data_IF_323462667073
#
_entry.id   IF_323462667073
#
_cell.length_a   1.000
_cell.length_b   1.000
_cell.length_c   1.000
_cell.angle_alpha   90.00
_cell.angle_beta   90.00
_cell.angle_gamma   90.00
#
_symmetry.space_group_name_H-M   'P 1'
#
loop_
_entity.id
_entity.type
_entity.pdbx_description
1 polymer ?
#
# COMPACT_ATOMS: atom_id res chain seq x y z
N UNK A 1 -32.07 -10.21 -28.84
CA UNK A 1 -32.49 -9.01 -28.47
C UNK A 1 -31.43 -8.81 -28.24
N UNK A 2 -30.66 -7.84 -28.86
CA UNK A 2 -29.58 -6.84 -28.78
C UNK A 2 -29.44 -5.90 -27.76
N UNK A 3 -28.86 -5.97 -26.35
CA UNK A 3 -28.97 -5.40 -25.44
C UNK A 3 -27.77 -4.18 -26.25
N UNK A 4 -28.20 -2.75 -26.23
CA UNK A 4 -27.51 -2.06 -26.55
C UNK A 4 -26.45 -1.28 -25.39
N UNK A 5 -25.20 -0.77 -25.23
CA UNK A 5 -24.22 -0.38 -24.70
C UNK A 5 -24.61 0.38 -24.12
N UNK A 6 -25.55 0.99 -22.99
CA UNK A 6 -25.57 2.16 -22.37
C UNK A 6 -24.12 3.32 -21.85
N UNK A 7 -23.83 4.11 -22.53
CA UNK A 7 -23.07 4.88 -22.52
C UNK A 7 -22.64 5.75 -21.02
N UNK A 8 -21.80 5.51 -20.48
CA UNK A 8 -21.81 5.63 -18.92
C UNK A 8 -21.53 7.14 -18.58
N UNK A 9 -21.70 8.14 -19.64
CA UNK A 9 -21.38 9.67 -19.46
C UNK A 9 -22.52 10.30 -19.34
N UNK A 10 -23.24 9.84 -18.20
CA UNK A 10 -24.01 11.10 -17.30
C UNK A 10 -24.91 10.35 -16.22
N UNK A 11 -23.68 10.16 -15.74
CA UNK A 11 -23.87 9.87 -14.27
C UNK A 11 -22.90 10.55 -13.44
N UNK A 12 -23.94 11.93 -12.91
CA UNK A 12 -23.21 12.88 -12.03
C UNK A 12 -21.94 12.21 -10.86
N UNK A 13 -21.02 12.74 -11.10
CA UNK A 13 -19.75 12.00 -10.20
C UNK A 13 -20.27 12.58 -8.56
N UNK A 14 -20.40 11.41 -7.85
CA UNK A 14 -20.78 11.78 -6.45
C UNK A 14 -19.55 12.41 -6.12
N UNK A 15 -19.22 13.65 -5.02
CA UNK A 15 -17.92 14.29 -4.88
C UNK A 15 -16.91 13.27 -3.99
N UNK A 16 -15.55 13.83 -4.40
CA UNK A 16 -14.86 12.42 -3.63
C UNK A 16 -14.94 12.65 -2.19
N UNK A 17 -14.96 11.91 -0.66
CA UNK A 17 -15.03 12.00 0.16
C UNK A 17 -13.78 11.85 0.90
N UNK A 18 -12.64 12.61 -0.35
CA UNK A 18 -11.18 13.16 0.42
C UNK A 18 -10.80 14.28 -0.68
N UNK A 19 -9.62 15.07 0.03
CA UNK A 19 -9.50 16.43 -0.57
C UNK A 19 -7.77 16.09 -0.73
N UNK A 20 -6.98 16.20 -1.52
CA UNK A 20 -5.40 16.46 -1.75
C UNK A 20 -5.00 17.23 -0.78
N UNK A 21 -4.13 17.28 -0.06
CA UNK A 21 -3.58 18.02 1.28
C UNK A 21 -2.75 18.67 0.54
N UNK A 22 -1.80 19.73 0.42
CA UNK A 22 -0.84 20.27 -0.48
C UNK A 22 0.47 19.53 0.30
N UNK A 23 1.68 19.40 -0.19
CA UNK A 23 2.91 18.96 0.99
C UNK A 23 3.02 20.27 1.19
N UNK A 24 4.20 19.84 2.24
CA UNK A 24 5.00 21.05 3.27
C UNK A 24 5.89 21.38 1.91
N UNK A 25 6.01 22.82 2.53
CA UNK A 25 7.06 24.07 1.16
C UNK A 25 8.71 23.49 1.77
N UNK A 26 8.85 22.77 3.14
CA UNK A 26 10.07 22.08 3.72
C UNK A 26 10.63 20.86 3.00
N UNK A 27 11.71 20.78 1.94
CA UNK A 27 11.89 19.12 2.07
C UNK A 27 12.34 18.71 2.98
N UNK A 28 11.98 17.31 2.88
CA UNK A 28 12.34 15.97 3.68
C UNK A 28 13.94 15.90 4.14
N UNK A 29 13.53 16.05 5.54
CA UNK A 29 14.75 16.13 6.62
C UNK A 29 15.69 15.09 6.35
N UNK A 30 16.55 14.79 5.64
CA UNK A 30 17.67 13.99 4.56
C UNK A 30 18.64 14.16 6.05
N UNK A 31 19.06 12.97 6.60
CA UNK A 31 20.53 13.44 7.81
C UNK A 31 20.99 11.94 7.48
N UNK A 32 22.36 11.70 7.56
CA UNK A 32 23.41 11.03 7.95
C UNK A 32 22.53 9.67 9.02
N UNK A 33 22.62 8.79 8.44
CA UNK A 33 21.49 7.57 9.15
C UNK A 33 23.04 7.11 10.27
N UNK A 34 22.23 6.57 11.44
CA UNK A 34 23.38 5.64 11.72
C UNK A 34 23.75 4.36 11.04
N UNK A 35 25.03 3.58 11.51
CA UNK A 35 25.52 2.54 10.32
C UNK A 35 24.17 1.24 11.31
N UNK A 36 24.32 -0.23 10.29
CA UNK A 36 23.47 -1.24 10.64
C UNK A 36 24.44 -1.95 11.86
N UNK A 37 25.83 -1.66 11.87
CA UNK A 37 26.43 -2.54 12.38
C UNK A 37 26.45 -1.50 13.98
N UNK A 38 25.65 -0.93 14.39
CA UNK A 38 25.29 -0.37 15.56
C UNK A 38 24.27 0.01 15.88
N UNK A 39 23.75 -0.43 17.81
CA UNK A 39 22.45 0.09 18.22
C UNK A 39 22.88 1.09 19.14
N UNK A 40 22.27 2.21 18.68
CA UNK A 40 22.03 2.95 19.78
C UNK A 40 21.97 2.93 21.50
N UNK A 41 22.45 3.43 22.09
CA UNK A 41 22.15 3.05 23.40
C UNK A 41 21.14 3.54 24.12
N UNK A 42 20.83 4.64 23.47
CA UNK A 42 19.22 5.51 24.23
C UNK A 42 18.18 5.07 23.11
N UNK A 43 17.93 3.78 22.75
CA UNK A 43 17.13 3.00 21.52
C UNK A 43 16.59 2.18 22.66
N UNK A 44 15.32 1.60 22.11
CA UNK A 44 15.24 -0.23 22.30
C UNK A 44 15.52 -0.81 20.75
N UNK A 45 15.77 -2.02 20.91
CA UNK A 45 15.91 -2.79 19.50
C UNK A 45 15.30 -4.38 20.26
N UNK A 46 14.41 -4.66 19.10
CA UNK A 46 14.00 -6.13 19.45
C UNK A 46 12.83 -6.49 18.33
N UNK A 47 11.86 -7.59 18.92
CA UNK A 47 10.91 -7.58 18.44
C UNK A 47 9.35 -7.60 18.73
N UNK A 48 8.48 -6.83 17.70
CA UNK A 48 7.19 -6.46 18.26
C UNK A 48 6.01 -7.72 17.96
N UNK A 49 5.08 -8.24 18.43
CA UNK A 49 4.11 -8.91 17.88
C UNK A 49 2.78 -8.30 17.99
N UNK A 50 2.15 -8.28 17.02
CA UNK A 50 0.53 -7.80 17.14
C UNK A 50 -0.60 -8.75 16.51
N UNK A 51 -1.93 -8.25 16.89
CA UNK A 51 -2.76 -9.42 16.99
C UNK A 51 -3.97 -7.99 16.06
N UNK A 52 -3.85 -8.47 15.06
CA UNK A 52 -4.72 -7.44 13.92
C UNK A 52 -6.29 -8.08 14.13
N UNK A 53 -7.48 -7.16 14.59
CA UNK A 53 -9.10 -7.40 14.09
C UNK A 53 -9.08 -6.77 12.74
N UNK A 54 -9.78 -7.37 12.24
CA UNK A 54 -10.07 -6.75 10.80
C UNK A 54 -12.09 -5.89 11.26
N UNK A 55 -12.12 -4.93 11.40
CA UNK A 55 -13.73 -4.08 11.80
C UNK A 55 -14.18 -3.93 10.58
N UNK A 56 -13.53 -3.56 9.64
CA UNK A 56 -14.84 -3.65 8.46
C UNK A 56 -14.11 -4.96 7.02
N UNK A 57 -14.99 -5.27 6.85
CA UNK A 57 -14.72 -6.23 5.82
C UNK A 57 -13.84 -5.93 4.52
N UNK A 58 -12.82 -6.91 4.46
CA UNK A 58 -11.28 -6.33 4.11
C UNK A 58 -10.65 -7.36 3.21
N UNK A 59 -10.34 -6.79 1.46
CA UNK A 59 -9.64 -7.86 0.71
C UNK A 59 -8.22 -7.36 0.25
N UNK A 60 -7.51 -8.33 0.45
CA UNK A 60 -6.01 -8.27 0.52
C UNK A 60 -5.84 -9.13 -1.29
N UNK A 61 -5.98 -8.32 -1.91
CA UNK A 61 -5.76 -9.02 -3.39
C UNK A 61 -4.54 -9.94 -3.81
N UNK A 62 -4.17 -10.81 -4.23
CA UNK A 62 -3.47 -11.35 -4.56
C UNK A 62 -3.13 -11.06 -6.60
N UNK A 63 -3.99 -10.34 -6.97
CA UNK A 63 -3.80 -10.40 -8.03
C UNK A 63 -4.31 -11.80 -9.07
N UNK A 64 -4.62 -12.42 -8.65
CA UNK A 64 -5.11 -13.65 -9.75
C UNK A 64 -6.51 -13.37 -9.62
N UNK A 65 -7.35 -14.13 -10.51
CA UNK A 65 -8.36 -14.19 -11.01
C UNK A 65 -8.37 -15.63 -11.35
N UNK A 66 -9.64 -16.36 -10.00
CA UNK A 66 -10.09 -17.76 -10.18
C UNK A 66 -11.85 -17.64 -10.59
N UNK A 67 -11.99 -18.27 -11.44
CA UNK A 67 -13.35 -19.13 -12.18
C UNK A 67 -14.74 -19.05 -10.47
N UNK A 68 -15.25 -18.43 -10.60
CA UNK A 68 -16.43 -18.34 -9.44
C UNK A 68 -17.00 -19.85 -9.56
N UNK A 69 -17.20 -21.04 -10.11
CA UNK A 69 -17.13 -22.01 -10.17
C UNK A 69 -16.22 -23.04 -9.51
N UNK A 70 -14.96 -22.52 -9.69
CA UNK A 70 -13.74 -23.11 -8.38
C UNK A 70 -13.91 -22.77 -7.42
N UNK A 71 -14.53 -21.82 -6.62
CA UNK A 71 -14.61 -21.04 -5.73
C UNK A 71 -16.02 -21.60 -4.77
N UNK A 72 -16.93 -21.58 -5.87
CA UNK A 72 -18.22 -21.61 -4.50
C UNK A 72 -18.43 -22.81 -5.48
N UNK A 73 -18.55 -23.51 -6.17
CA UNK A 73 -19.44 -24.57 -6.71
C UNK A 73 -20.26 -24.13 -8.12
N UNK A 74 -21.34 -25.43 -8.71
CA UNK A 74 -22.32 -25.16 -9.63
C UNK A 74 -23.23 -23.98 -9.40
N UNK A 75 -23.66 -22.98 -9.49
CA UNK A 75 -24.93 -21.92 -8.65
C UNK A 75 -24.86 -21.36 -10.00
N UNK A 76 -25.93 -21.08 -10.43
CA UNK A 76 -26.67 -20.52 -11.62
C UNK A 76 -26.30 -18.55 -10.86
N UNK A 77 -26.59 -18.41 -9.95
CA UNK A 77 -25.73 -16.85 -9.31
C UNK A 77 -24.84 -16.78 -9.16
N UNK A 78 -23.82 -17.90 -8.88
CA UNK A 78 -22.34 -17.52 -9.15
C UNK A 78 -22.23 -16.30 -9.75
N UNK A 79 -21.07 -15.17 -9.29
CA UNK A 79 -20.57 -14.79 -10.53
C UNK A 79 -19.02 -15.34 -11.27
N UNK A 80 -18.93 -15.34 -12.43
CA UNK A 80 -18.24 -16.34 -13.58
C UNK A 80 -16.92 -16.11 -13.00
N UNK A 81 -16.08 -14.79 -12.62
CA UNK A 81 -14.92 -14.40 -12.33
C UNK A 81 -15.01 -14.02 -11.01
N UNK A 82 -13.78 -14.31 -9.99
CA UNK A 82 -13.76 -13.61 -8.80
C UNK A 82 -12.28 -13.64 -8.49
N UNK A 83 -12.20 -11.98 -7.99
CA UNK A 83 -10.77 -11.55 -7.36
C UNK A 83 -10.24 -12.40 -5.94
N UNK A 84 -9.02 -12.82 -5.93
CA UNK A 84 -8.79 -14.01 -4.70
C UNK A 84 -8.02 -13.26 -4.30
N UNK A 85 -8.19 -13.82 -2.50
CA UNK A 85 -7.14 -12.92 -1.75
C UNK A 85 -5.92 -13.57 -1.49
N UNK A 86 -4.91 -13.42 -0.86
CA UNK A 86 -3.51 -13.70 -0.68
C UNK A 86 -3.62 -14.63 0.40
N UNK A 87 -3.07 -15.89 0.23
CA UNK A 87 -2.79 -17.32 0.45
C UNK A 87 -1.53 -18.19 1.07
N UNK A 88 -1.54 -18.12 2.05
CA UNK A 88 -0.10 -19.37 2.25
C UNK A 88 -0.13 -20.51 3.20
N UNK A 89 0.26 -21.11 2.39
CA UNK A 89 -0.23 -22.87 3.43
C UNK A 89 -1.96 -22.85 3.80
N UNK A 90 -2.86 -22.99 2.89
CA UNK A 90 -4.53 -23.07 2.60
C UNK A 90 -4.54 -21.41 3.74
N UNK A 91 -3.90 -20.87 4.53
CA UNK A 91 -4.68 -19.52 5.19
C UNK A 91 -4.72 -18.15 4.55
N UNK A 92 -5.88 -17.58 5.00
CA UNK A 92 -5.24 -16.35 4.45
C UNK A 92 -4.04 -15.36 4.77
N UNK A 93 -3.20 -14.36 4.22
CA UNK A 93 -2.38 -14.07 4.71
C UNK A 93 -2.62 -12.44 4.44
N UNK A 94 -2.07 -11.18 5.11
CA UNK A 94 -1.51 -10.18 4.63
C UNK A 94 -0.22 -10.18 4.20
N UNK A 95 0.23 -9.80 3.24
CA UNK A 95 1.91 -10.14 2.95
C UNK A 95 2.51 -8.86 3.58
N UNK A 96 4.10 -9.19 4.66
CA UNK A 96 4.74 -8.30 5.22
C UNK A 96 5.18 -7.20 4.40
N UNK A 97 5.16 -7.29 3.04
CA UNK A 97 5.71 -6.28 2.03
C UNK A 97 4.21 -5.06 1.94
N UNK A 98 3.16 -6.14 1.87
CA UNK A 98 1.80 -4.87 1.41
C UNK A 98 1.40 -3.93 3.04
N UNK A 99 2.24 -5.14 4.31
CA UNK A 99 1.68 -4.16 5.19
C UNK A 99 2.78 -3.10 5.54
N UNK A 100 3.97 -3.41 5.08
CA UNK A 100 5.13 -2.18 5.40
C UNK A 100 5.03 -1.48 4.06
N UNK A 101 4.16 -1.61 3.67
CA UNK A 101 4.00 -0.61 2.61
C UNK A 101 2.45 0.76 3.24
N UNK A 102 2.00 -0.21 3.75
CA UNK A 102 0.59 0.78 4.55
C UNK A 102 1.52 1.72 5.53
N UNK A 103 2.22 0.79 6.35
CA UNK A 103 2.82 1.50 7.72
C UNK A 103 3.59 2.73 7.17
N UNK A 104 4.10 1.97 6.22
CA UNK A 104 5.47 3.60 5.45
C UNK A 104 4.62 4.49 4.56
N UNK A 105 3.45 4.28 3.85
CA UNK A 105 2.57 5.29 4.11
C UNK A 105 1.88 6.26 4.60
N UNK A 106 2.05 5.88 6.11
CA UNK A 106 1.93 6.60 7.16
C UNK A 106 2.56 7.22 7.74
N UNK A 107 3.75 6.34 7.70
CA UNK A 107 5.09 6.92 8.41
C UNK A 107 5.62 8.81 7.51
N UNK A 108 5.50 8.09 5.94
CA UNK A 108 5.83 9.09 5.20
C UNK A 108 4.85 10.45 5.22
N UNK A 109 3.10 10.27 5.62
CA UNK A 109 2.62 11.12 5.92
C UNK A 109 2.48 12.37 7.16
N UNK A 110 2.92 11.63 7.84
CA UNK A 110 3.26 12.16 9.72
C UNK A 110 5.00 12.67 9.84
N UNK A 111 5.98 12.69 9.01
CA UNK A 111 7.09 13.00 8.91
C UNK A 111 7.44 13.54 7.85
N UNK A 112 9.03 14.07 7.75
CA UNK A 112 9.65 15.23 6.54
C UNK A 112 9.81 14.10 6.21
N UNK A 113 9.24 13.44 5.15
CA UNK A 113 9.69 11.91 4.56
C UNK A 113 9.64 12.44 2.53
N UNK A 114 10.71 11.62 1.90
CA UNK A 114 10.38 11.45 0.75
C UNK A 114 9.04 10.64 0.33
N UNK A 115 8.45 10.87 -1.20
CA UNK A 115 7.23 9.99 -1.40
C UNK A 115 8.22 8.95 -2.02
N UNK A 116 8.13 8.03 -1.98
CA UNK A 116 9.23 7.44 -2.64
C UNK A 116 8.62 5.82 -3.56
N UNK A 117 7.44 5.50 -3.01
CA UNK A 117 6.58 4.61 -3.33
C UNK A 117 4.74 4.82 -4.29
N UNK A 118 5.01 5.89 -5.31
CA UNK A 118 4.25 6.60 -6.01
C UNK A 118 3.73 5.99 -7.21
N UNK A 119 2.91 5.87 -7.69
CA UNK A 119 2.43 5.50 -8.87
C UNK A 119 3.22 5.71 -10.31
N UNK A 120 3.28 4.88 -11.22
CA UNK A 120 3.62 5.42 -12.57
C UNK A 120 3.02 6.54 -13.05
N UNK A 121 2.16 6.40 -13.26
CA UNK A 121 1.21 7.78 -13.69
C UNK A 121 1.21 9.23 -13.02
N UNK A 122 1.69 9.17 -11.58
CA UNK A 122 1.98 10.33 -10.63
C UNK A 122 3.18 11.10 -11.28
N UNK A 123 4.34 9.48 -11.81
CA UNK A 123 5.41 10.20 -12.04
C UNK A 123 4.97 10.70 -13.33
N UNK A 124 5.25 10.46 -13.96
CA UNK A 124 4.60 10.64 -15.55
C UNK A 124 4.12 12.40 -15.33
N UNK A 125 3.16 12.33 -14.82
CA UNK A 125 2.47 13.54 -14.73
C UNK A 125 3.10 14.92 -14.04
N UNK A 126 4.44 14.80 -12.96
CA UNK A 126 5.19 15.30 -12.19
C UNK A 126 4.21 16.24 -10.95
N UNK A 127 3.23 15.29 -10.38
CA UNK A 127 2.91 15.78 -9.27
C UNK A 127 3.11 15.71 -7.68
N UNK A 128 4.57 14.96 -7.81
CA UNK A 128 5.51 15.14 -6.75
C UNK A 128 6.57 15.78 -7.12
N UNK A 129 6.90 16.90 -6.27
CA UNK A 129 8.20 17.89 -6.66
C UNK A 129 9.68 17.06 -6.35
N UNK A 130 10.31 17.48 -7.40
CA UNK A 130 11.64 17.22 -7.30
C UNK A 130 12.48 16.59 -6.15
N UNK A 131 11.73 17.70 -4.72
CA UNK A 131 12.49 17.76 -3.35
C UNK A 131 11.98 16.64 -2.55
N UNK A 132 10.72 15.83 -3.32
CA UNK A 132 10.00 14.84 -2.48
C UNK A 132 10.59 13.49 -3.51
N UNK A 133 11.85 13.49 -4.22
CA UNK A 133 11.94 12.30 -4.83
C UNK A 133 12.30 11.14 -3.77
N UNK A 134 12.45 9.76 -4.16
CA UNK A 134 12.99 8.96 -3.09
C UNK A 134 14.70 9.18 -3.10
N UNK A 135 15.15 8.96 -1.78
CA UNK A 135 16.06 8.99 -1.52
C UNK A 135 16.92 8.04 -2.40
N UNK A 136 18.53 8.79 -3.05
CA UNK A 136 19.66 8.26 -3.89
C UNK A 136 20.76 8.22 -2.99
N UNK A 137 20.77 7.12 -3.15
CA UNK A 137 22.02 6.52 -1.92
C UNK A 137 23.61 5.91 -2.71
N UNK A 138 24.31 6.89 -2.67
CA UNK A 138 25.62 6.29 -2.95
C UNK A 138 27.17 6.63 -2.56
N UNK A 139 28.11 6.88 -3.38
CA UNK A 139 29.22 6.89 -2.47
C UNK A 139 29.51 8.49 -2.31
N UNK A 140 28.75 9.45 -2.64
CA UNK A 140 28.75 10.96 -2.18
C UNK A 140 27.63 11.47 -1.29
N UNK A 141 26.28 10.44 -1.34
CA UNK A 141 25.58 11.26 -0.85
C UNK A 141 25.09 9.63 -0.26
N UNK A 142 24.96 10.07 1.44
CA UNK A 142 24.68 9.02 2.41
C UNK A 142 23.52 9.32 3.27
N UNK A 143 22.62 10.55 2.84
CA UNK A 143 21.73 11.09 3.80
C UNK A 143 20.43 10.55 3.38
N UNK A 144 19.73 10.15 4.31
CA UNK A 144 18.13 9.41 4.08
C UNK A 144 17.29 10.42 4.56
N UNK A 145 15.85 10.02 4.22
CA UNK A 145 15.23 10.93 4.81
C UNK A 145 14.59 9.86 6.38
N UNK A 146 13.83 10.12 6.70
CA UNK A 146 13.01 9.56 8.28
C UNK A 146 11.84 8.38 7.95
N UNK A 147 11.80 8.28 6.82
CA UNK A 147 10.61 6.59 6.15
C UNK A 147 12.07 5.77 5.06
N UNK A 148 13.32 6.58 5.17
CA UNK A 148 14.01 5.75 3.93
C UNK A 148 14.97 5.05 5.13
N UNK A 149 15.04 5.31 6.22
CA UNK A 149 16.30 4.96 7.42
C UNK A 149 15.77 3.82 8.09
N UNK A 150 13.84 3.88 7.95
CA UNK A 150 13.29 2.84 8.99
C UNK A 150 13.13 1.74 7.82
N UNK A 151 12.67 1.82 6.45
CA UNK A 151 11.80 1.17 6.03
C UNK A 151 12.97 1.07 4.73
N UNK A 152 14.07 2.05 4.65
CA UNK A 152 14.90 1.29 3.14
C UNK A 152 14.56 2.06 2.17
N UNK A 153 15.87 2.16 0.97
CA UNK A 153 15.87 2.79 -0.06
C UNK A 153 16.40 1.64 -0.93
N UNK A 154 16.74 2.54 -1.93
CA UNK A 154 17.84 1.80 -3.42
C UNK A 154 18.79 1.93 -2.32
N UNK A 155 19.84 1.01 -2.46
CA UNK A 155 21.31 0.81 -1.56
C UNK A 155 20.96 0.92 -0.45
N UNK A 156 19.96 0.99 0.82
CA UNK A 156 20.21 1.08 1.78
C UNK A 156 18.87 -0.01 2.43
N UNK A 157 19.41 -0.58 3.24
CA UNK A 157 18.69 -1.61 3.90
C UNK A 157 17.58 -1.02 5.12
N UNK A 158 16.30 -1.10 5.25
CA UNK A 158 16.06 -0.40 6.21
C UNK A 158 15.95 -1.43 7.54
N UNK A 159 15.69 -0.19 8.94
CA UNK A 159 16.03 -0.99 10.06
C UNK A 159 14.66 -1.92 11.39
N UNK A 160 13.83 -2.08 9.70
CA UNK A 160 12.33 -2.84 10.46
C UNK A 160 12.19 -4.10 9.24
N UNK A 161 12.04 -4.87 10.15
CA UNK A 161 11.40 -6.22 9.01
C UNK A 161 10.05 -6.50 9.34
N UNK A 162 9.65 -6.74 8.29
CA UNK A 162 7.48 -6.78 8.58
C UNK A 162 7.65 -8.49 7.73
N UNK A 163 6.78 -9.27 8.81
CA UNK A 163 6.84 -10.46 8.38
C UNK A 163 5.13 -10.63 8.04
N UNK A 164 4.64 -11.67 6.94
CA UNK A 164 3.04 -11.65 6.91
C UNK A 164 2.50 -12.33 8.05
N UNK A 165 1.45 -11.50 8.11
CA UNK A 165 0.25 -11.56 9.56
C UNK A 165 -0.68 -12.94 8.31
N UNK A 166 -0.86 -13.88 9.24
CA UNK A 166 -1.51 -15.16 9.37
C UNK A 166 -2.44 -15.15 9.75
N UNK A 167 -3.57 -15.80 9.20
CA UNK A 167 -5.32 -15.12 9.87
C UNK A 167 -5.51 -16.33 10.55
N UNK A 168 -5.52 -16.15 12.35
CA UNK A 168 -5.74 -16.94 13.10
C UNK A 168 -7.38 -17.97 13.15
N UNK A 169 -7.96 -16.53 12.66
CA UNK A 169 -9.60 -17.34 12.64
C UNK A 169 -10.22 -16.95 11.02
N UNK A 170 -10.61 -17.60 10.10
CA UNK A 170 -11.68 -17.57 9.19
C UNK A 170 -12.63 -17.42 8.55
N UNK A 171 -13.35 -16.00 8.83
CA UNK A 171 -14.93 -16.38 8.04
C UNK A 171 -14.37 -15.23 6.89
N UNK A 172 -14.88 -15.79 5.72
CA UNK A 172 -14.71 -15.22 4.51
C UNK A 172 -15.84 -15.23 3.57
N UNK A 173 -16.47 -14.43 2.82
CA UNK A 173 -17.48 -14.01 1.83
C UNK A 173 -17.55 -13.73 1.04
N UNK A 174 -17.82 -14.10 -0.21
CA UNK A 174 -17.63 -13.53 -1.58
C UNK A 174 -18.68 -12.58 -1.29
N UNK A 175 -18.28 -11.02 -1.82
CA UNK A 175 -18.71 -9.72 -1.93
C UNK A 175 -18.24 -8.90 -3.42
N UNK A 176 -19.60 -8.65 -4.00
CA UNK A 176 -19.19 -7.19 -4.60
C UNK A 176 -18.34 -6.06 -3.97
N UNK A 177 -17.60 -6.05 -4.82
CA UNK A 177 -16.79 -4.96 -4.01
C UNK A 177 -16.83 -3.51 -5.08
N UNK A 178 -17.69 -2.53 -4.64
CA UNK A 178 -17.58 -0.92 -5.60
C UNK A 178 -16.38 -0.19 -6.21
N UNK A 179 -16.48 -0.07 -7.51
CA UNK A 179 -15.44 0.70 -7.99
C UNK A 179 -15.03 1.82 -6.87
N UNK A 180 -13.53 2.21 -6.40
CA UNK A 180 -13.17 2.97 -5.54
C UNK A 180 -12.68 4.30 -6.31
N UNK A 181 -13.25 5.19 -5.47
CA UNK A 181 -12.59 6.68 -6.07
C UNK A 181 -11.16 6.31 -6.39
N UNK A 182 -10.77 6.83 -7.87
CA UNK A 182 -9.33 7.00 -8.08
C UNK A 182 -8.51 8.44 -7.24
N UNK A 183 -7.16 8.29 -6.91
CA UNK A 183 -6.78 9.00 -6.27
C UNK A 183 -6.37 10.09 -6.90
N UNK A 184 -6.70 11.01 -7.92
CA UNK A 184 -6.40 11.91 -8.63
C UNK A 184 -7.00 13.07 -8.26
N UNK A 185 -6.75 14.10 -8.52
CA UNK A 185 -6.29 15.85 -8.35
C UNK A 185 -8.12 15.82 -9.42
N UNK A 186 -8.69 16.63 -9.04
CA UNK A 186 -9.71 16.90 -10.12
C UNK A 186 -8.96 18.05 -11.14
N UNK A 187 -9.31 17.84 -12.56
CA UNK A 187 -8.87 18.60 -13.05
C UNK A 187 -9.36 20.10 -13.27
#
# INVERSE_FOLDING_TARGET
>A
MTRTPSNPSQQAISPKPYKLVALPSQPPNRQRPAGQERFRQDRLSGKMSLRLTVQTNTVVASGAIALGIDILGLNKNSPDLIKTAVRRDRRLIIPGSSFKGVVRSVYEAITQSCLCKVASQTKKQNWIPDKYQECQINQSNINVCPACQVFGAMNWQGLIRFTDAICETTKFRVKFIPSLYQPQPEP
#
